data_IF_796365418609
#
_entry.id   IF_796365418609
#
_cell.length_a   1.000
_cell.length_b   1.000
_cell.length_c   1.000
_cell.angle_alpha   90.00
_cell.angle_beta   90.00
_cell.angle_gamma   90.00
#
_symmetry.space_group_name_H-M   'P 1'
#
loop_
_entity.id
_entity.type
_entity.pdbx_description
1 polymer ?
#
# COMPACT_ATOMS: atom_id res chain seq x y z
N UNK A 1 10.19 -1.56 31.39
CA UNK A 1 10.03 -0.76 30.52
C UNK A 1 10.90 -1.36 29.24
N UNK A 2 10.27 -1.20 28.27
CA UNK A 2 11.55 -2.43 27.35
C UNK A 2 11.65 -0.68 26.67
N UNK A 3 13.43 -0.76 26.32
CA UNK A 3 13.65 0.36 25.49
C UNK A 3 14.15 -0.29 24.31
N UNK A 4 13.71 0.63 23.35
CA UNK A 4 14.24 0.19 21.96
C UNK A 4 15.31 1.37 21.51
N UNK A 5 16.15 0.98 20.80
CA UNK A 5 17.30 1.68 20.31
C UNK A 5 17.26 1.76 19.12
N UNK A 6 17.46 2.55 18.34
CA UNK A 6 17.64 2.61 16.80
C UNK A 6 19.33 1.81 16.46
N UNK A 7 19.17 1.20 15.83
CA UNK A 7 20.68 0.77 15.06
C UNK A 7 21.33 2.14 14.31
N UNK A 8 20.72 2.79 13.46
CA UNK A 8 21.14 3.84 12.70
C UNK A 8 20.17 5.06 12.95
N UNK A 9 20.87 6.21 12.82
CA UNK A 9 20.73 7.22 12.52
C UNK A 9 19.39 7.12 11.00
N UNK A 10 18.27 8.40 11.22
CA UNK A 10 17.34 7.85 9.89
C UNK A 10 17.83 8.71 8.76
N UNK A 11 18.69 8.03 7.51
CA UNK A 11 18.94 8.96 6.33
C UNK A 11 17.49 8.62 5.48
N UNK A 12 17.54 9.63 5.31
CA UNK A 12 16.14 10.49 4.19
C UNK A 12 16.95 10.56 2.74
N UNK A 13 17.78 10.61 2.59
CA UNK A 13 18.42 10.63 1.36
C UNK A 13 17.99 9.75 0.06
N UNK A 14 17.71 8.32 0.99
CA UNK A 14 17.29 7.32 -0.16
C UNK A 14 15.93 7.33 -0.21
N UNK A 15 15.01 8.43 -0.26
CA UNK A 15 13.67 8.63 -0.26
C UNK A 15 13.02 10.04 -1.30
N UNK A 16 12.11 9.38 -2.16
CA UNK A 16 11.52 11.02 -2.72
C UNK A 16 10.89 11.50 -1.74
N UNK A 17 10.29 12.75 -2.46
CA UNK A 17 9.40 13.39 -1.58
C UNK A 17 8.04 13.31 -1.06
N UNK A 18 7.81 11.78 -1.86
CA UNK A 18 6.30 11.06 -2.31
C UNK A 18 6.39 10.10 -0.96
N UNK A 19 8.02 9.15 -1.05
CA UNK A 19 7.87 8.70 0.05
C UNK A 19 8.15 8.99 1.58
N UNK A 20 8.60 10.06 1.53
CA UNK A 20 9.08 10.67 3.25
C UNK A 20 7.67 11.45 3.21
N UNK A 21 6.47 11.59 2.86
CA UNK A 21 5.31 12.21 3.04
C UNK A 21 4.65 11.04 3.54
N UNK A 22 4.53 9.82 2.53
CA UNK A 22 3.89 8.81 3.01
C UNK A 22 4.43 8.84 4.53
N UNK A 23 5.82 7.90 4.51
CA UNK A 23 6.22 7.82 6.01
C UNK A 23 5.92 8.06 7.10
N UNK A 24 6.26 9.95 6.83
CA UNK A 24 5.94 10.73 8.16
C UNK A 24 3.78 10.73 8.49
N UNK A 25 3.43 10.87 7.60
CA UNK A 25 1.63 10.24 7.64
C UNK A 25 1.43 9.05 8.80
N UNK A 26 1.94 8.03 8.01
CA UNK A 26 2.04 6.86 8.93
C UNK A 26 2.34 6.45 10.36
N UNK A 27 3.80 7.69 10.72
CA UNK A 27 4.59 7.70 11.92
C UNK A 27 3.39 8.65 12.68
N UNK A 28 3.28 9.77 12.48
CA UNK A 28 2.48 10.42 13.26
C UNK A 28 0.73 9.93 13.24
N UNK A 29 0.46 9.32 12.33
CA UNK A 29 -1.08 8.40 12.31
C UNK A 29 -0.86 7.38 13.77
N UNK A 30 -0.13 6.61 13.56
CA UNK A 30 0.06 5.06 14.50
C UNK A 30 1.04 5.27 15.72
N UNK A 31 1.69 6.23 15.66
CA UNK A 31 2.47 6.74 16.86
C UNK A 31 2.39 6.08 18.28
N UNK A 32 0.78 6.32 18.57
CA UNK A 32 0.54 5.91 19.76
C UNK A 32 -0.42 4.49 19.46
N UNK A 33 -0.61 3.74 18.58
CA UNK A 33 -1.48 2.83 18.22
C UNK A 33 -0.90 1.67 19.05
N UNK A 34 -1.47 0.85 19.03
CA UNK A 34 -1.26 -0.81 19.98
C UNK A 34 -1.13 -1.60 18.36
N UNK A 35 -0.90 -2.42 18.18
CA UNK A 35 -0.97 -3.38 17.26
C UNK A 35 -2.48 -4.12 16.26
N UNK A 36 -3.17 -4.51 17.28
CA UNK A 36 -4.23 -4.31 17.71
C UNK A 36 -5.15 -3.64 16.74
N UNK A 37 -5.02 -2.19 17.56
CA UNK A 37 -5.67 -1.01 16.30
C UNK A 37 -5.35 -1.00 15.07
N UNK A 38 -3.52 -1.04 14.84
CA UNK A 38 -3.10 -1.14 13.33
C UNK A 38 -3.71 -2.45 12.53
N UNK A 39 -4.09 -3.45 13.32
CA UNK A 39 -4.60 -4.73 12.35
C UNK A 39 -5.58 -4.38 12.12
N UNK A 40 -6.81 -3.81 13.24
CA UNK A 40 -8.21 -3.39 12.19
C UNK A 40 -8.44 -2.28 11.42
N UNK A 41 -7.23 -1.48 11.25
CA UNK A 41 -7.11 -0.84 10.55
C UNK A 41 -6.92 -1.11 8.74
N UNK A 42 -5.97 -2.13 8.90
CA UNK A 42 -4.96 -3.14 7.71
C UNK A 42 -6.07 -4.11 7.15
N UNK A 43 -6.52 -4.71 7.84
CA UNK A 43 -7.04 -5.86 7.60
C UNK A 43 -8.90 -5.18 7.44
N UNK A 44 -9.08 -4.63 7.30
CA UNK A 44 -10.76 -4.22 6.22
C UNK A 44 -11.08 -5.07 6.02
N UNK A 45 -12.21 -5.80 5.62
CA UNK A 45 -13.04 -6.56 5.32
C UNK A 45 -13.28 -5.85 3.63
N UNK A 46 -12.55 -6.56 3.28
CA UNK A 46 -12.47 -6.42 0.79
C UNK A 46 -11.90 -5.51 0.53
N UNK A 47 -10.87 -4.94 1.84
CA UNK A 47 -9.54 -4.44 1.00
C UNK A 47 -8.70 -5.92 -0.06
N UNK A 48 -7.61 -5.41 -1.04
CA UNK A 48 -6.53 -6.35 -1.32
C UNK A 48 -5.79 -7.28 -0.75
N UNK A 49 -5.94 -6.60 0.70
CA UNK A 49 -4.79 -7.77 1.67
C UNK A 49 -5.82 -8.75 1.94
N UNK A 50 -6.96 -8.36 2.49
CA UNK A 50 -7.96 -9.79 2.62
C UNK A 50 -8.67 -10.81 1.44
N UNK A 51 -8.62 -9.86 0.55
CA UNK A 51 -8.89 -10.28 -0.78
C UNK A 51 -7.86 -11.58 -1.19
N UNK A 52 -5.91 -11.28 -1.05
CA UNK A 52 -5.34 -12.06 -1.52
C UNK A 52 -5.16 -13.27 -0.54
N UNK A 53 -4.55 -12.76 0.54
CA UNK A 53 -4.49 -13.42 1.85
C UNK A 53 -5.74 -14.50 2.29
N UNK A 54 -6.58 -14.11 2.63
CA UNK A 54 -7.62 -14.06 3.04
C UNK A 54 -8.68 -15.69 2.12
N UNK A 55 -9.12 -14.75 1.06
CA UNK A 55 -10.04 -15.06 0.46
C UNK A 55 -9.43 -16.32 -0.46
N UNK A 56 -8.02 -15.53 -1.12
CA UNK A 56 -7.83 -16.43 -2.15
C UNK A 56 -6.62 -17.40 -1.64
N UNK A 57 -6.02 -17.49 -0.61
CA UNK A 57 -4.88 -18.13 0.23
C UNK A 57 -3.59 -17.90 -0.05
N UNK A 58 -3.23 -16.46 -0.94
CA UNK A 58 -2.15 -16.50 -1.70
C UNK A 58 -1.17 -15.39 -0.48
N UNK A 59 -0.72 -16.56 0.35
CA UNK A 59 -0.19 -15.51 1.52
C UNK A 59 1.23 -14.98 0.87
N UNK A 60 1.82 -15.23 -0.01
CA UNK A 60 2.60 -14.25 -0.40
C UNK A 60 2.86 -13.82 -1.80
N UNK A 61 1.49 -13.85 -2.61
CA UNK A 61 1.77 -13.05 -3.80
C UNK A 61 1.64 -11.70 -4.19
N UNK A 62 1.83 -11.43 -5.16
CA UNK A 62 1.74 -9.76 -5.53
C UNK A 62 -0.21 -9.80 -6.11
N UNK A 63 -0.24 -8.39 -5.13
CA UNK A 63 -1.28 -8.16 -5.03
C UNK A 63 -1.46 -7.12 -6.27
N UNK A 64 -2.68 -7.88 -7.30
CA UNK A 64 -3.47 -7.05 -8.62
C UNK A 64 -3.18 -5.86 -8.23
N UNK A 65 -3.28 -4.75 -9.59
CA UNK A 65 -3.19 -3.73 -9.31
C UNK A 65 -4.47 -3.19 -9.23
N UNK A 66 -5.71 -3.91 -10.27
CA UNK A 66 -7.06 -3.90 -10.01
C UNK A 66 -7.67 -3.84 -8.78
N UNK A 67 -7.08 -4.48 -7.91
CA UNK A 67 -8.04 -4.60 -6.32
C UNK A 67 -7.66 -3.13 -5.89
N UNK A 68 -6.77 -2.58 -5.67
CA UNK A 68 -6.17 -1.41 -5.23
C UNK A 68 -6.97 -0.37 -5.80
N UNK A 69 -7.89 -0.37 -6.74
CA UNK A 69 -9.02 0.45 -7.61
C UNK A 69 -10.43 0.16 -7.12
N UNK A 70 -10.78 1.51 -6.85
CA UNK A 70 -12.12 1.29 -5.87
C UNK A 70 -13.32 0.83 -6.95
N UNK A 71 -14.20 -0.36 -6.07
CA UNK A 71 -14.94 -1.05 -7.15
C UNK A 71 -16.32 -0.31 -7.92
N UNK A 72 -16.22 0.77 -7.55
CA UNK A 72 -16.80 1.66 -8.37
C UNK A 72 -16.59 2.38 -9.82
N UNK A 73 -15.31 2.42 -9.46
CA UNK A 73 -15.07 3.15 -10.68
C UNK A 73 -13.63 2.26 -11.89
N UNK A 74 -13.61 1.26 -10.55
CA UNK A 74 -12.46 0.10 -11.49
C UNK A 74 -12.49 -0.54 -12.70
N UNK A 75 -13.95 -0.73 -13.33
CA UNK A 75 -13.55 -0.44 -14.80
C UNK A 75 -13.48 0.34 -16.06
N UNK A 76 -13.48 1.50 -15.46
CA UNK A 76 -13.41 2.66 -15.66
C UNK A 76 -11.54 3.09 -15.92
N UNK A 77 -11.25 2.58 -15.10
CA UNK A 77 -9.65 3.05 -14.37
C UNK A 77 -8.80 2.01 -15.06
N UNK A 78 -9.47 0.59 -15.02
CA UNK A 78 -8.62 -0.55 -15.94
C UNK A 78 -8.41 0.13 -17.50
N UNK A 79 -9.73 0.49 -17.80
CA UNK A 79 -9.80 0.75 -19.39
C UNK A 79 -8.47 1.73 -20.10
N UNK A 80 -8.83 2.93 -19.23
CA UNK A 80 -7.54 4.06 -18.91
C UNK A 80 -6.09 3.80 -18.73
N UNK A 81 -6.17 2.62 -17.73
CA UNK A 81 -4.49 2.13 -17.97
C UNK A 81 -4.32 1.14 -19.31
N UNK A 82 -4.96 0.81 -19.25
CA UNK A 82 -4.99 -0.14 -20.70
C UNK A 82 -4.47 0.52 -21.78
N UNK A 83 -5.41 1.44 -22.44
CA UNK A 83 -5.00 2.26 -23.03
C UNK A 83 -4.00 3.20 -23.42
N UNK A 84 -3.53 3.79 -21.56
CA UNK A 84 -2.54 4.53 -21.74
C UNK A 84 -1.33 3.53 -21.85
N UNK A 85 -1.79 2.36 -21.17
CA UNK A 85 -0.23 1.79 -21.35
C UNK A 85 0.31 1.20 -23.17
N UNK A 86 -1.29 0.83 -23.97
CA UNK A 86 -0.59 0.70 -25.27
C UNK A 86 -0.22 2.12 -26.36
N UNK A 87 -0.27 3.26 -25.53
CA UNK A 87 -0.10 4.50 -26.35
C UNK A 87 1.04 4.86 -25.92
N UNK A 88 1.65 4.05 -25.03
CA UNK A 88 3.24 4.25 -24.01
C UNK A 88 4.35 2.95 -25.29
N UNK A 89 3.68 2.33 -25.32
CA UNK A 89 4.32 0.93 -26.13
C UNK A 89 4.37 1.47 -27.74
N UNK A 90 3.89 2.12 -28.07
CA UNK A 90 3.65 2.72 -29.40
C UNK A 90 4.42 3.84 -29.73
N UNK A 91 4.35 4.68 -28.97
CA UNK A 91 5.72 5.47 -28.43
C UNK A 91 7.26 5.65 -28.04
N UNK A 92 7.56 4.12 -28.06
CA UNK A 92 8.80 3.98 -27.66
C UNK A 92 9.21 3.61 -29.53
#
# INVERSE_FOLDING_TARGET
MLKFNALSEFDQTHFSKRELKILNTLAEQYKNAFADDMIEATHLERLPWHQIYEVEGKKQEKIPYELALPSQNRELMHKDSIERLALLEVLK
#
